data_IF_805231668042
#
_entry.id   IF_805231668042
#
_cell.length_a   1.000
_cell.length_b   1.000
_cell.length_c   1.000
_cell.angle_alpha   90.00
_cell.angle_beta   90.00
_cell.angle_gamma   90.00
#
_symmetry.space_group_name_H-M   'P 1'
#
loop_
_entity.id
_entity.type
_entity.pdbx_description
1 polymer ?
#
# COMPACT_ATOMS: atom_id res chain seq x y z
N UNK A 1 -28.89 -16.37 -4.32
CA UNK A 1 -28.45 -15.03 -4.06
C UNK A 1 -26.89 -14.65 -5.11
N UNK A 2 -26.79 -14.06 -5.73
CA UNK A 2 -25.76 -13.83 -6.22
C UNK A 2 -24.49 -13.27 -5.41
N UNK A 3 -23.60 -14.03 -5.21
CA UNK A 3 -22.43 -13.75 -4.15
C UNK A 3 -21.87 -12.75 -4.89
N UNK A 4 -21.08 -11.64 -4.27
CA UNK A 4 -20.21 -10.72 -4.77
C UNK A 4 -18.80 -11.52 -4.95
N UNK A 5 -17.96 -11.57 -5.77
CA UNK A 5 -16.58 -12.50 -6.02
C UNK A 5 -15.67 -11.73 -4.93
N UNK A 6 -14.92 -12.95 -4.25
CA UNK A 6 -13.80 -12.66 -3.55
C UNK A 6 -12.74 -11.88 -4.25
N UNK A 7 -12.46 -12.09 -5.95
CA UNK A 7 -11.58 -11.38 -6.22
C UNK A 7 -12.18 -11.06 -8.03
N UNK A 8 -11.39 -9.38 -7.88
CA UNK A 8 -11.84 -9.03 -9.00
C UNK A 8 -10.32 -8.37 -9.85
N UNK A 9 -10.04 -9.48 -10.56
CA UNK A 9 -8.51 -10.28 -11.74
C UNK A 9 -8.15 -8.95 -12.54
N UNK A 10 -9.37 -8.31 -13.01
CA UNK A 10 -9.13 -7.36 -14.44
C UNK A 10 -10.17 -5.72 -13.93
N UNK A 11 -9.63 -4.77 -14.79
CA UNK A 11 -10.37 -3.92 -15.12
C UNK A 11 -11.60 -4.12 -14.90
N UNK A 12 -12.08 -4.41 -16.15
CA UNK A 12 -13.35 -4.62 -16.58
C UNK A 12 -14.52 -5.28 -15.59
N UNK A 13 -13.86 -6.74 -14.40
CA UNK A 13 -14.64 -6.90 -13.27
C UNK A 13 -15.15 -5.50 -12.18
N UNK A 14 -14.10 -4.80 -12.27
CA UNK A 14 -14.91 -3.50 -11.79
C UNK A 14 -16.03 -2.96 -11.99
N UNK A 15 -15.99 -2.81 -13.31
CA UNK A 15 -17.11 -2.08 -14.18
C UNK A 15 -18.15 -2.58 -14.28
N UNK A 16 -17.89 -4.13 -14.26
CA UNK A 16 -18.91 -4.88 -14.39
C UNK A 16 -20.13 -4.91 -12.79
N UNK A 17 -18.90 -5.25 -11.84
CA UNK A 17 -19.63 -5.52 -10.20
C UNK A 17 -19.98 -3.72 -10.23
N UNK A 18 -19.57 -2.32 -10.71
CA UNK A 18 -20.50 -0.96 -10.15
C UNK A 18 -21.44 -1.02 -10.86
N UNK A 19 -22.12 -2.09 -11.87
CA UNK A 19 -23.97 -2.31 -12.19
C UNK A 19 -24.29 -3.11 -10.87
N UNK A 20 -23.79 -3.76 -10.38
CA UNK A 20 -24.28 -4.90 -9.52
C UNK A 20 -24.42 -4.44 -8.06
N UNK A 21 -23.38 -4.14 -7.56
CA UNK A 21 -23.19 -3.39 -5.98
C UNK A 21 -22.39 -2.50 -6.25
N UNK A 22 -22.66 -1.02 -6.24
CA UNK A 22 -22.07 -0.25 -6.27
C UNK A 22 -21.39 0.22 -4.83
N UNK A 23 -22.02 -0.34 -3.76
CA UNK A 23 -21.38 -0.04 -2.57
C UNK A 23 -19.76 -0.79 -2.09
N UNK A 24 -19.88 -1.93 -2.46
CA UNK A 24 -19.00 -3.24 -2.31
C UNK A 24 -17.92 -2.84 -3.45
N UNK A 25 -18.27 -2.25 -4.70
CA UNK A 25 -16.92 -2.46 -5.34
C UNK A 25 -16.38 -0.55 -5.06
N UNK A 26 -17.11 0.05 -5.30
CA UNK A 26 -16.54 2.02 -4.27
C UNK A 26 -15.82 1.18 -3.18
N UNK A 27 -15.96 0.57 -2.31
CA UNK A 27 -15.12 0.30 -1.02
C UNK A 27 -13.82 -0.97 -1.78
N UNK A 28 -13.92 -1.43 -2.18
CA UNK A 28 -13.05 -1.90 -3.12
C UNK A 28 -11.91 -1.11 -3.96
N UNK A 29 -12.74 -0.20 -5.01
CA UNK A 29 -11.51 1.15 -5.32
C UNK A 29 -10.95 1.47 -4.29
N UNK A 30 -11.56 2.10 -3.29
CA UNK A 30 -11.05 2.74 -2.03
C UNK A 30 -9.71 2.27 -1.50
N UNK A 31 -10.03 1.04 -1.20
CA UNK A 31 -8.53 -0.06 -1.05
C UNK A 31 -7.77 -0.05 -1.96
N UNK A 32 -8.10 0.00 -3.17
CA UNK A 32 -6.92 -0.62 -4.21
C UNK A 32 -6.43 0.94 -4.16
N UNK A 33 -6.65 2.32 -3.90
CA UNK A 33 -6.14 3.14 -3.95
C UNK A 33 -5.50 3.30 -2.54
N UNK A 34 -5.84 2.96 -1.60
CA UNK A 34 -5.22 3.15 -0.15
C UNK A 34 -3.86 2.62 0.22
N UNK A 35 -3.80 1.29 -0.76
CA UNK A 35 -2.89 0.18 -0.76
C UNK A 35 -1.87 0.50 -1.28
N UNK A 36 -2.05 1.53 -2.40
CA UNK A 36 -1.13 1.99 -3.56
C UNK A 36 0.26 2.11 -2.83
N UNK A 37 0.41 2.68 -1.65
CA UNK A 37 1.44 3.31 -1.06
C UNK A 37 2.24 1.87 0.37
N UNK A 38 3.52 2.12 -0.33
CA UNK A 38 4.57 1.18 0.55
C UNK A 38 5.46 1.90 1.23
N UNK A 39 6.05 1.40 2.10
CA UNK A 39 7.05 1.95 3.22
C UNK A 39 8.14 1.51 2.70
N UNK A 40 9.14 2.46 1.92
CA UNK A 40 10.12 2.22 1.36
C UNK A 40 11.68 2.40 2.23
N UNK A 41 12.50 1.62 1.79
CA UNK A 41 13.42 2.00 3.20
C UNK A 41 14.34 2.77 2.12
N UNK A 42 14.84 3.66 3.06
CA UNK A 42 15.59 4.94 2.50
C UNK A 42 16.88 4.82 2.84
N UNK A 43 17.26 4.89 3.75
CA UNK A 43 18.51 4.57 4.61
C UNK A 43 18.35 3.92 6.03
N UNK A 44 19.41 3.53 6.66
CA UNK A 44 20.09 3.23 7.42
C UNK A 44 20.68 4.56 8.56
N UNK A 45 20.14 5.17 9.61
CA UNK A 45 20.15 6.17 10.53
C UNK A 45 21.54 5.37 11.31
N UNK A 46 22.39 6.39 11.81
CA UNK A 46 23.53 6.29 12.57
C UNK A 46 23.14 6.28 13.86
N UNK A 47 24.68 5.77 14.53
CA UNK A 47 24.45 6.48 16.07
C UNK A 47 24.02 7.61 16.36
N UNK A 48 22.71 8.08 17.16
CA UNK A 48 22.58 9.55 17.12
C UNK A 48 22.29 10.25 16.12
N UNK A 49 21.92 9.76 14.72
CA UNK A 49 21.18 10.36 13.55
C UNK A 49 19.23 10.45 14.41
N UNK A 50 18.88 11.76 14.57
CA UNK A 50 17.22 11.77 14.07
C UNK A 50 16.96 11.44 13.08
N UNK A 51 15.69 10.74 12.90
CA UNK A 51 14.75 9.79 12.13
C UNK A 51 13.73 11.09 12.08
N UNK A 52 13.35 10.87 10.90
CA UNK A 52 12.01 12.05 10.27
C UNK A 52 10.57 10.64 10.73
N UNK A 53 10.07 11.11 11.55
CA UNK A 53 8.85 10.40 12.36
C UNK A 53 7.27 11.19 11.90
N UNK A 54 6.94 11.58 10.45
CA UNK A 54 5.52 12.35 9.97
C UNK A 54 4.73 11.16 9.48
N UNK A 55 3.38 11.42 8.75
CA UNK A 55 2.52 10.66 8.05
C UNK A 55 3.32 10.08 7.18
N UNK A 56 4.08 10.80 6.43
CA UNK A 56 4.81 10.02 5.19
C UNK A 56 6.37 8.93 5.57
N UNK A 57 6.74 9.08 7.11
CA UNK A 57 8.54 8.96 7.15
C UNK A 57 8.00 8.06 8.48
N UNK A 58 8.86 7.14 9.12
CA UNK A 58 8.62 6.49 9.63
C UNK A 58 10.30 5.93 10.08
N UNK A 59 10.30 5.68 11.81
CA UNK A 59 11.57 4.94 11.96
C UNK A 59 11.66 3.43 12.91
N UNK A 60 11.86 2.53 11.71
CA UNK A 60 11.65 0.92 12.58
C UNK A 60 13.07 0.93 13.25
N UNK A 61 13.03 0.30 14.66
CA UNK A 61 14.09 -0.74 14.65
C UNK A 61 14.36 -1.90 14.39
N UNK A 62 14.99 -2.30 13.71
CA UNK A 62 14.97 -3.96 13.41
C UNK A 62 16.80 -4.08 14.61
N UNK A 63 16.99 -5.76 14.70
CA UNK A 63 17.39 -6.02 15.38
C UNK A 63 17.91 -7.66 14.40
N UNK A 64 19.37 -6.90 13.58
CA UNK A 64 20.30 -7.88 13.41
C UNK A 64 20.64 -8.86 13.96
N UNK A 65 20.47 -10.27 13.97
CA UNK A 65 20.97 -11.44 14.14
C UNK A 65 22.68 -11.39 13.00
N UNK A 66 23.50 -11.32 13.70
CA UNK A 66 25.33 -11.39 13.09
C UNK A 66 24.66 -12.79 12.41
N UNK A 67 25.15 -12.98 11.41
CA UNK A 67 25.82 -14.41 10.71
C UNK A 67 26.40 -15.23 11.41
N UNK A 68 26.94 -14.84 12.03
CA UNK A 68 28.23 -15.48 13.35
C UNK A 68 27.51 -15.01 14.40
N UNK A 69 26.97 -16.45 14.90
CA UNK A 69 25.87 -16.80 16.02
C UNK A 69 27.28 -16.44 17.36
N UNK A 70 28.24 -15.44 16.88
CA UNK A 70 29.00 -15.05 18.14
C UNK A 70 28.68 -13.74 18.49
N UNK A 71 28.30 -13.02 17.47
CA UNK A 71 28.16 -11.52 17.54
C UNK A 71 27.03 -10.63 18.61
N UNK A 72 27.50 -9.46 18.75
CA UNK A 72 26.72 -9.16 19.97
C UNK A 72 25.04 -8.55 18.60
N UNK A 73 24.29 -8.58 19.39
CA UNK A 73 22.61 -8.17 18.55
C UNK A 73 23.26 -6.58 18.39
N UNK A 74 23.08 -6.56 17.03
CA UNK A 74 23.29 -4.78 16.33
C UNK A 74 21.81 -4.27 16.47
N UNK A 75 21.36 -3.16 17.10
CA UNK A 75 20.33 -2.43 17.10
C UNK A 75 20.80 -1.58 16.06
N UNK A 76 19.61 -1.96 14.54
CA UNK A 76 19.72 -0.77 14.07
C UNK A 76 18.60 -0.05 13.37
N UNK A 77 18.69 1.29 12.99
CA UNK A 77 17.49 2.25 12.98
C UNK A 77 17.06 2.36 11.33
N UNK A 78 15.98 2.23 11.01
CA UNK A 78 15.97 2.26 9.62
C UNK A 78 14.96 3.34 9.13
N UNK A 79 15.19 4.44 8.97
CA UNK A 79 14.10 5.15 7.84
C UNK A 79 13.31 4.95 6.63
N UNK A 80 12.49 4.70 6.73
CA UNK A 80 11.30 4.53 5.85
C UNK A 80 10.06 5.88 5.62
N UNK A 81 10.16 5.37 4.01
CA UNK A 81 9.18 7.07 3.70
C UNK A 81 8.19 6.09 3.11
N UNK A 82 6.49 6.68 3.16
CA UNK A 82 5.82 6.31 2.68
C UNK A 82 6.01 6.74 0.96
N UNK A 83 5.80 6.01 0.06
CA UNK A 83 5.95 6.03 -1.49
C UNK A 83 4.76 5.72 -2.27
N UNK A 84 4.23 6.07 -3.11
CA UNK A 84 3.30 5.28 -4.58
C UNK A 84 4.43 4.00 -5.01
N UNK A 85 3.66 3.20 -4.76
CA UNK A 85 4.71 2.13 -5.59
C UNK A 85 3.89 2.08 -7.29
N UNK A 86 4.41 1.88 -8.02
CA UNK A 86 4.17 1.22 -9.94
C UNK A 86 3.60 0.13 -9.47
N UNK A 87 3.78 -0.90 -8.59
CA UNK A 87 3.30 -2.31 -8.36
C UNK A 87 2.13 -2.56 -7.84
N UNK A 88 1.98 -1.22 -7.49
CA UNK A 88 0.56 -1.48 -6.45
C UNK A 88 -0.49 -1.95 -6.91
N UNK A 89 -1.46 -3.35 -6.59
CA UNK A 89 -2.42 -3.83 -7.43
C UNK A 89 -3.35 -2.89 -8.44
N UNK A 90 -3.56 -1.42 -8.02
CA UNK A 90 -4.25 -0.70 -8.93
C UNK A 90 -3.56 -1.22 -10.42
N UNK A 91 -2.76 -0.37 -10.32
CA UNK A 91 -1.89 -0.31 -11.44
C UNK A 91 -1.57 -1.50 -11.90
N UNK A 92 -1.50 -3.31 -11.82
CA UNK A 92 -1.38 -3.76 -12.50
C UNK A 92 -2.49 -4.27 -12.97
N UNK A 93 -3.74 -3.89 -12.46
CA UNK A 93 -5.33 -4.34 -13.24
C UNK A 93 -5.26 -3.30 -14.24
N UNK A 94 -4.31 -2.31 -14.56
CA UNK A 94 -4.55 -0.87 -15.69
C UNK A 94 -5.20 0.11 -15.76
N UNK A 95 -5.60 0.23 -13.85
CA UNK A 95 -6.41 1.52 -13.66
C UNK A 95 -5.47 2.66 -13.49
N UNK A 96 -5.82 3.72 -13.79
CA UNK A 96 -5.16 4.96 -13.22
C UNK A 96 -5.54 5.59 -11.93
N UNK A 97 -5.07 6.59 -11.09
CA UNK A 97 -5.56 6.97 -10.18
C UNK A 97 -6.69 8.01 -10.30
N UNK A 98 -6.69 8.84 -11.20
CA UNK A 98 -7.62 9.66 -11.39
C UNK A 98 -8.89 8.49 -11.68
N UNK A 99 -8.69 8.13 -12.71
CA UNK A 99 -9.89 7.15 -13.05
C UNK A 99 -10.26 6.64 -11.99
N UNK A 100 -9.93 5.93 -10.97
CA UNK A 100 -10.55 5.02 -9.82
C UNK A 100 -10.91 6.19 -8.95
N UNK A 101 -10.69 7.35 -8.67
CA UNK A 101 -11.44 8.59 -7.79
C UNK A 101 -12.29 9.09 -8.80
N UNK A 102 -12.24 9.19 -9.97
CA UNK A 102 -13.78 9.50 -10.43
C UNK A 102 -14.82 8.41 -10.74
N UNK A 103 -14.52 6.87 -11.00
CA UNK A 103 -15.49 5.61 -10.64
C UNK A 103 -15.50 6.03 -9.46
N UNK A 104 -14.91 6.61 -7.98
CA UNK A 104 -15.72 6.77 -6.93
C UNK A 104 -16.14 7.39 -6.46
N UNK A 105 -16.01 9.02 -6.79
CA UNK A 105 -16.96 10.09 -6.89
C UNK A 105 -18.26 9.95 -7.77
N UNK A 106 -18.45 9.26 -8.68
CA UNK A 106 -19.61 8.92 -9.22
C UNK A 106 -20.37 7.99 -8.68
N UNK A 107 -19.78 7.61 -8.18
CA UNK A 107 -21.05 5.87 -7.47
C UNK A 107 -20.97 6.00 -6.21
N UNK A 108 -20.66 7.02 -4.83
CA UNK A 108 -20.23 7.24 -3.88
C UNK A 108 -21.75 8.61 -3.18
N UNK A 109 -22.37 8.56 -4.80
CA UNK A 109 -23.61 9.16 -4.50
C UNK A 109 -24.86 8.70 -4.59
#
# INVERSE_FOLDING_TARGET
MIDYPEHLNSKQDYLNMLSFDKVETVRRLEMLLTTRFYWFFVKELSEGEEGVEDDTHKVCRTTEIPFDLNGDFVEKRCQYELQESEYAPLFQLGFRVEEVEQLIKEHSQ
#
